data_IF_977872472570
#
_entry.id   IF_977872472570
#
_cell.length_a   1.000
_cell.length_b   1.000
_cell.length_c   1.000
_cell.angle_alpha   90.00
_cell.angle_beta   90.00
_cell.angle_gamma   90.00
#
_symmetry.space_group_name_H-M   'P 1'
#
loop_
_entity.id
_entity.type
_entity.pdbx_description
1 polymer ?
#
# COMPACT_ATOMS: atom_id res chain seq x y z
N UNK A 1 -20.68 50.85 47.21
CA UNK A 1 -19.48 51.69 46.27
C UNK A 1 -18.52 50.87 46.75
N UNK A 2 -17.36 49.82 45.67
CA UNK A 2 -17.36 49.89 44.60
C UNK A 2 -17.37 48.34 44.36
N UNK A 3 -17.86 47.60 44.08
CA UNK A 3 -17.06 46.15 43.92
C UNK A 3 -17.74 45.41 42.50
N UNK A 4 -18.97 45.99 42.40
CA UNK A 4 -19.09 45.52 40.53
C UNK A 4 -18.10 46.34 39.89
N UNK A 5 -16.98 47.50 40.26
CA UNK A 5 -16.16 48.05 38.74
C UNK A 5 -14.61 46.99 38.87
N UNK A 6 -14.85 46.30 39.95
CA UNK A 6 -13.08 45.15 39.98
C UNK A 6 -13.92 44.35 39.09
N UNK A 7 -14.86 43.52 39.04
CA UNK A 7 -15.14 42.26 38.00
C UNK A 7 -14.80 43.02 36.78
N UNK A 8 -15.12 44.10 36.32
CA UNK A 8 -15.11 44.31 34.74
C UNK A 8 -13.78 44.57 34.11
N UNK A 9 -12.88 44.48 35.34
CA UNK A 9 -11.69 44.90 34.68
C UNK A 9 -10.51 43.57 34.51
N UNK A 10 -11.28 42.46 35.26
CA UNK A 10 -10.52 40.65 34.81
C UNK A 10 -11.01 40.38 34.02
N UNK A 11 -12.27 40.69 33.29
CA UNK A 11 -12.72 40.06 32.25
C UNK A 11 -12.32 40.83 30.71
N UNK A 12 -10.82 41.66 30.86
CA UNK A 12 -10.46 41.55 29.55
C UNK A 12 -8.81 41.33 29.72
N UNK A 13 -8.32 40.19 30.42
CA UNK A 13 -6.87 39.75 30.53
C UNK A 13 -6.70 38.27 29.95
N UNK A 14 -8.53 38.18 30.17
CA UNK A 14 -8.51 36.67 29.19
C UNK A 14 -8.81 36.86 27.83
N UNK A 15 -8.58 38.27 26.81
CA UNK A 15 -8.52 37.93 24.95
C UNK A 15 -6.88 37.61 25.36
N UNK A 16 -6.85 36.03 25.47
CA UNK A 16 -5.85 35.43 24.79
C UNK A 16 -5.23 35.55 23.57
N UNK A 17 -4.17 35.61 24.01
CA UNK A 17 -3.20 35.43 22.15
C UNK A 17 -3.72 34.71 21.39
N UNK A 18 -4.35 34.33 20.60
CA UNK A 18 -4.45 32.91 19.69
C UNK A 18 -3.34 33.16 18.88
N UNK A 19 -2.70 32.76 18.94
CA UNK A 19 -1.15 32.25 17.94
C UNK A 19 -1.40 31.87 17.14
N UNK A 20 -2.32 32.76 15.71
CA UNK A 20 -2.59 31.76 14.42
C UNK A 20 -1.34 31.29 13.84
N UNK A 21 -0.76 30.15 14.28
CA UNK A 21 -0.08 29.51 13.67
C UNK A 21 -0.04 29.41 12.13
N UNK A 22 0.54 29.87 11.27
CA UNK A 22 0.14 30.03 10.30
C UNK A 22 0.34 28.70 9.36
N UNK A 23 -1.07 27.83 8.83
CA UNK A 23 -0.52 26.22 8.64
C UNK A 23 0.14 26.46 7.62
N UNK A 24 1.48 25.64 8.09
CA UNK A 24 2.21 25.46 6.52
C UNK A 24 1.83 24.86 5.56
N UNK A 25 1.77 24.90 4.64
CA UNK A 25 0.89 24.39 3.60
C UNK A 25 1.93 23.39 3.05
N UNK A 26 1.67 22.01 3.59
CA UNK A 26 2.00 20.97 3.01
C UNK A 26 2.13 20.62 1.04
N UNK A 27 3.53 20.59 0.85
CA UNK A 27 3.10 20.02 -0.46
C UNK A 27 2.53 18.79 -0.60
N UNK A 28 1.68 18.15 -1.61
CA UNK A 28 0.83 17.68 -2.15
C UNK A 28 1.26 16.10 -1.59
N UNK A 29 2.97 15.73 -2.31
CA UNK A 29 3.73 14.61 -2.12
C UNK A 29 3.60 14.32 -0.19
N UNK A 30 3.96 15.15 0.48
CA UNK A 30 3.61 15.22 1.96
C UNK A 30 2.38 14.66 2.36
N UNK A 31 1.24 14.97 1.62
CA UNK A 31 -0.22 14.89 2.40
C UNK A 31 0.00 13.39 1.64
N UNK A 32 0.00 12.93 0.13
CA UNK A 32 -0.13 11.74 0.13
C UNK A 32 0.67 10.62 1.11
N UNK A 33 1.93 11.13 1.04
CA UNK A 33 2.90 10.26 2.06
C UNK A 33 2.26 10.21 3.57
N UNK A 34 1.87 11.48 3.85
CA UNK A 34 0.72 11.23 4.99
C UNK A 34 -0.51 10.40 5.30
N UNK A 35 -1.24 10.40 4.09
CA UNK A 35 -2.32 9.39 3.94
C UNK A 35 -2.06 8.09 3.49
N UNK A 36 -0.91 7.75 2.99
CA UNK A 36 -0.41 6.72 2.86
C UNK A 36 0.32 5.70 4.09
N UNK A 37 0.81 6.74 5.18
CA UNK A 37 1.46 6.12 6.67
C UNK A 37 0.08 6.12 7.37
N UNK A 38 -0.99 6.84 7.50
CA UNK A 38 -1.94 6.69 8.08
C UNK A 38 -3.03 5.62 7.26
N UNK A 39 -3.18 5.01 6.23
CA UNK A 39 -3.56 3.93 5.75
C UNK A 39 -2.84 2.72 6.25
N UNK A 40 -1.62 2.85 6.05
CA UNK A 40 -0.91 1.74 6.82
C UNK A 40 -1.12 1.21 8.33
N UNK A 41 -1.36 2.15 8.92
CA UNK A 41 -1.03 2.22 10.33
C UNK A 41 -3.12 1.72 10.99
N UNK A 42 -3.69 2.11 10.02
CA UNK A 42 -5.73 1.67 10.28
C UNK A 42 -5.35 0.29 9.45
N UNK A 43 -5.06 0.22 8.44
CA UNK A 43 -4.85 -1.68 8.23
C UNK A 43 -4.33 -2.65 9.16
N UNK A 44 -3.23 -1.95 10.20
CA UNK A 44 -2.96 -2.62 11.05
C UNK A 44 -4.33 -2.86 12.47
N UNK A 45 -4.21 -1.71 13.16
CA UNK A 45 -5.28 -1.33 14.04
C UNK A 45 -6.37 -1.85 13.49
N UNK A 46 -7.22 -1.91 12.37
CA UNK A 46 -8.51 -2.26 12.34
C UNK A 46 -8.86 -3.32 11.72
N UNK A 47 -7.69 -4.33 11.49
CA UNK A 47 -8.15 -5.91 11.00
C UNK A 47 -8.74 -6.56 11.54
N UNK A 48 -9.35 -7.70 10.72
CA UNK A 48 -10.87 -7.98 10.95
C UNK A 48 -11.00 -8.93 12.12
N UNK A 49 -9.94 -9.07 13.20
CA UNK A 49 -10.40 -10.10 14.09
C UNK A 49 -11.21 -9.28 15.48
N UNK A 50 -11.60 -8.27 15.33
CA UNK A 50 -12.39 -7.13 16.64
C UNK A 50 -13.73 -7.40 16.36
N UNK A 51 -14.37 -8.36 17.40
CA UNK A 51 -16.01 -8.64 17.96
C UNK A 51 -16.16 -7.21 18.11
N UNK A 52 -15.56 -6.26 17.74
CA UNK A 52 -15.82 -4.72 18.73
C UNK A 52 -16.63 -3.75 17.42
N UNK A 53 -17.78 -3.09 18.01
CA UNK A 53 -18.42 -2.36 16.77
C UNK A 53 -17.50 -1.24 16.46
N UNK A 54 -17.54 -1.45 15.15
CA UNK A 54 -16.63 -0.42 14.24
C UNK A 54 -16.74 0.86 14.42
N UNK A 55 -17.95 1.22 14.62
CA UNK A 55 -18.41 2.42 14.69
C UNK A 55 -18.03 3.04 16.06
N UNK A 56 -17.48 2.20 16.89
CA UNK A 56 -16.91 3.16 18.53
C UNK A 56 -15.18 2.71 18.06
N UNK A 57 -15.21 1.40 17.27
CA UNK A 57 -13.19 1.56 17.38
C UNK A 57 -13.30 2.59 16.35
N UNK A 58 -13.35 2.28 15.37
CA UNK A 58 -12.76 3.70 13.99
C UNK A 58 -12.09 5.05 15.06
N UNK A 59 -13.28 5.74 15.76
CA UNK A 59 -13.13 7.34 16.04
C UNK A 59 -12.31 6.84 17.14
N UNK A 60 -11.90 6.15 17.75
CA UNK A 60 -11.02 5.62 18.67
C UNK A 60 -9.84 5.51 18.16
N UNK A 61 -9.45 4.75 17.11
CA UNK A 61 -8.51 5.04 16.12
C UNK A 61 -7.79 5.83 15.45
N UNK A 62 -8.70 6.69 15.01
CA UNK A 62 -8.43 7.61 14.52
C UNK A 62 -7.85 9.23 15.75
N UNK A 63 -8.13 8.22 16.70
CA UNK A 63 -7.43 9.74 18.17
C UNK A 63 -5.73 9.69 17.76
N UNK A 64 -5.08 8.52 17.89
CA UNK A 64 -4.03 8.21 18.20
C UNK A 64 -3.57 7.58 16.78
N UNK A 65 -3.76 7.64 15.52
CA UNK A 65 -3.09 6.94 14.35
C UNK A 65 -2.24 8.43 14.26
N UNK A 66 -2.40 9.69 14.35
CA UNK A 66 -1.54 10.30 14.24
C UNK A 66 -0.29 10.63 15.27
N UNK A 67 0.34 9.71 15.98
CA UNK A 67 1.11 10.14 16.50
C UNK A 67 2.44 10.19 16.13
N UNK A 68 3.41 10.38 16.53
CA UNK A 68 4.74 10.43 15.59
C UNK A 68 5.28 9.19 15.26
N UNK A 69 5.29 8.33 16.73
CA UNK A 69 5.56 6.84 16.90
C UNK A 69 5.37 6.14 15.60
N UNK A 70 4.31 6.28 15.34
CA UNK A 70 3.77 5.53 13.95
C UNK A 70 4.16 5.62 12.60
N UNK A 71 4.80 7.16 12.58
CA UNK A 71 5.41 7.07 11.54
C UNK A 71 7.25 7.55 11.10
N UNK A 72 7.68 6.12 12.04
CA UNK A 72 9.68 5.87 11.90
C UNK A 72 9.81 5.35 10.61
N UNK A 73 9.04 5.17 9.89
CA UNK A 73 9.58 4.18 8.54
C UNK A 73 8.72 4.97 7.36
N UNK A 74 8.56 6.45 7.69
CA UNK A 74 8.15 7.13 6.29
C UNK A 74 9.76 7.89 5.73
N UNK A 75 9.72 7.83 4.08
CA UNK A 75 11.05 8.73 3.33
C UNK A 75 10.44 10.23 4.19
N UNK A 76 9.48 10.70 4.72
CA UNK A 76 9.49 11.93 4.97
C UNK A 76 9.86 12.29 6.78
N UNK A 77 10.17 13.33 7.42
CA UNK A 77 10.51 13.40 8.52
C UNK A 77 9.01 13.13 9.74
N UNK A 78 8.73 12.31 10.60
CA UNK A 78 7.94 11.84 11.66
C UNK A 78 7.06 13.10 12.24
N UNK A 79 7.55 14.03 12.15
CA UNK A 79 6.93 15.21 12.66
C UNK A 79 6.07 16.16 11.06
N UNK A 80 6.86 15.65 9.87
CA UNK A 80 6.07 16.50 8.44
C UNK A 80 4.80 15.72 8.31
N UNK A 81 5.06 14.41 8.67
CA UNK A 81 4.01 13.44 8.18
C UNK A 81 3.05 13.69 9.31
N UNK A 82 3.04 13.54 10.77
CA UNK A 82 2.34 14.02 11.65
C UNK A 82 1.23 15.40 11.22
N UNK A 83 2.27 16.28 10.57
CA UNK A 83 1.14 17.89 10.37
C UNK A 83 0.26 17.02 9.22
N UNK A 84 1.28 16.68 8.11
CA UNK A 84 0.01 15.59 7.28
C UNK A 84 -1.63 14.99 7.67
N UNK A 85 -1.00 14.47 8.60
CA UNK A 85 -2.26 13.60 9.03
C UNK A 85 -3.17 14.35 9.90
N UNK A 86 -2.67 15.26 10.55
CA UNK A 86 -3.45 16.26 11.24
C UNK A 86 -4.25 17.28 10.35
N UNK A 87 -3.94 17.78 9.06
CA UNK A 87 -4.12 18.39 8.04
C UNK A 87 -5.58 17.48 7.61
N UNK A 88 -5.32 16.13 7.71
CA UNK A 88 -6.13 15.43 6.85
C UNK A 88 -7.72 14.91 7.28
N UNK A 89 -7.34 14.77 8.82
CA UNK A 89 -8.69 14.49 9.65
C UNK A 89 -8.93 15.67 9.95
N UNK A 90 -8.46 16.72 9.97
CA UNK A 90 -9.13 18.11 10.56
C UNK A 90 -10.03 18.41 9.28
N UNK A 91 -9.88 18.36 8.15
CA UNK A 91 -10.78 18.49 6.81
C UNK A 91 -11.62 17.77 6.81
N UNK A 92 -11.41 16.28 6.78
CA UNK A 92 -12.33 15.28 5.91
C UNK A 92 -12.62 13.70 7.07
N UNK A 93 -12.41 14.16 8.58
CA UNK A 93 -12.49 13.08 9.64
C UNK A 93 -13.71 12.40 9.49
N UNK A 94 -15.26 12.85 9.15
CA UNK A 94 -15.77 12.08 9.00
C UNK A 94 -16.07 11.42 7.79
N UNK A 95 -15.65 11.76 6.36
CA UNK A 95 -15.55 11.02 5.49
C UNK A 95 -14.92 9.82 5.18
N UNK A 96 -13.67 10.06 6.44
CA UNK A 96 -12.08 9.17 6.61
C UNK A 96 -13.41 8.26 7.32
N UNK A 97 -14.20 8.86 8.27
CA UNK A 97 -14.69 7.51 9.48
C UNK A 97 -15.47 6.90 8.93
N UNK A 98 -16.42 7.69 7.86
CA UNK A 98 -17.75 6.96 7.21
C UNK A 98 -17.23 5.45 5.96
N UNK A 99 -16.19 6.40 5.25
CA UNK A 99 -15.39 4.98 4.07
C UNK A 99 -14.69 4.05 5.37
N UNK A 100 -13.75 4.46 6.26
CA UNK A 100 -13.65 3.26 6.90
C UNK A 100 -14.77 2.16 7.39
N UNK A 101 -15.48 2.50 8.11
CA UNK A 101 -16.95 1.53 8.62
C UNK A 101 -17.31 0.84 7.43
N UNK A 102 -17.56 1.40 6.21
CA UNK A 102 -17.64 1.11 5.00
C UNK A 102 -16.55 -0.10 4.91
N UNK A 103 -15.95 0.13 4.68
CA UNK A 103 -14.44 -0.61 4.00
C UNK A 103 -14.59 -2.19 4.57
N UNK A 104 -14.11 -1.94 5.83
CA UNK A 104 -14.52 -3.04 7.30
C UNK A 104 -15.47 -3.88 7.60
N UNK A 105 -16.73 -3.43 7.26
CA UNK A 105 -18.19 -3.40 7.47
C UNK A 105 -18.35 -5.02 6.89
N UNK A 106 -18.14 -4.78 5.51
CA UNK A 106 -18.18 -6.11 4.37
C UNK A 106 -17.39 -7.53 4.74
N UNK A 107 -17.99 -8.10 5.61
CA UNK A 107 -17.12 -9.06 6.34
C UNK A 107 -16.87 -10.37 5.18
N UNK A 108 -16.96 -10.29 4.15
CA UNK A 108 -16.34 -11.08 3.00
C UNK A 108 -15.58 -10.37 2.21
N UNK A 109 -14.91 -8.91 2.27
CA UNK A 109 -13.74 -8.63 1.31
C UNK A 109 -13.55 -7.26 2.24
N UNK A 110 -12.89 -7.61 3.44
CA UNK A 110 -11.66 -6.31 3.71
C UNK A 110 -10.91 -6.32 2.49
N UNK A 111 -10.73 -5.98 1.90
CA UNK A 111 -9.96 -5.06 0.45
C UNK A 111 -8.50 -5.40 1.38
N UNK A 112 -7.38 -5.82 0.46
CA UNK A 112 -6.25 -5.87 0.68
C UNK A 112 -5.90 -4.26 1.13
N UNK A 113 -5.03 -4.24 2.05
CA UNK A 113 -3.84 -3.08 1.61
C UNK A 113 -3.90 -1.83 1.22
N UNK A 114 -4.09 -2.18 -0.34
CA UNK A 114 -3.99 -1.51 -1.52
C UNK A 114 -5.34 -0.79 -1.68
N UNK A 115 -6.45 -1.97 -1.54
CA UNK A 115 -8.11 -1.55 -1.49
C UNK A 115 -8.09 -0.03 -0.76
N UNK A 116 -7.61 -0.75 0.47
CA UNK A 116 -7.84 0.47 1.70
C UNK A 116 -6.92 2.12 1.37
N UNK A 117 -6.16 1.95 0.62
CA UNK A 117 -5.33 2.82 -0.09
C UNK A 117 -5.52 3.97 -0.65
N UNK A 118 -6.33 3.17 -1.89
CA UNK A 118 -6.83 3.95 -2.87
C UNK A 118 -8.26 4.46 -2.55
N UNK A 119 -9.02 3.34 -1.89
CA UNK A 119 -9.89 4.49 -1.18
C UNK A 119 -10.20 5.83 -0.16
N UNK A 120 -9.03 5.40 0.69
CA UNK A 120 -8.53 6.76 1.33
C UNK A 120 -7.97 7.51 0.57
N UNK A 121 -7.02 7.29 -0.12
CA UNK A 121 -5.98 8.27 -0.14
C UNK A 121 -6.23 8.74 -2.09
N UNK A 122 -7.41 8.40 -2.30
CA UNK A 122 -7.90 8.67 -3.84
C UNK A 122 -9.06 8.94 -3.82
N UNK A 123 -9.80 8.54 -3.52
CA UNK A 123 -11.30 8.65 -3.41
C UNK A 123 -11.77 9.35 -2.66
N UNK A 124 -11.26 9.57 -1.24
CA UNK A 124 -11.83 10.09 -0.04
C UNK A 124 -11.16 11.20 0.04
N UNK A 125 -9.76 11.47 0.33
CA UNK A 125 -8.71 12.36 0.48
C UNK A 125 -8.56 13.01 -1.28
N UNK A 126 -8.23 12.66 -2.07
CA UNK A 126 -8.00 13.03 -3.29
C UNK A 126 -6.51 13.99 -3.28
N UNK A 127 -5.67 13.18 -2.25
CA UNK A 127 -4.28 13.96 -2.15
C UNK A 127 -3.25 13.00 -2.97
N UNK A 128 -3.21 11.92 -3.41
CA UNK A 128 -2.77 10.96 -3.97
C UNK A 128 -3.39 10.98 -5.45
N UNK A 129 -2.62 11.27 -6.56
CA UNK A 129 -3.41 11.54 -8.13
C UNK A 129 -2.37 10.13 -7.89
N UNK A 130 -3.43 8.61 -8.78
CA UNK A 130 -2.41 8.28 -9.19
C UNK A 130 -2.73 8.59 -10.38
N UNK A 131 -1.49 8.42 -11.35
CA UNK A 131 -1.60 8.53 -12.67
C UNK A 131 -2.11 7.56 -13.18
N UNK A 132 -3.37 7.43 -13.67
CA UNK A 132 -3.99 6.51 -14.45
C UNK A 132 -3.63 5.94 -15.43
N UNK A 133 -2.43 6.79 -15.99
CA UNK A 133 -1.87 6.64 -17.69
C UNK A 133 0.05 5.86 -17.44
N UNK A 134 0.21 5.79 -15.77
CA UNK A 134 1.52 4.67 -16.07
C UNK A 134 1.13 2.93 -15.11
N UNK A 135 0.57 2.36 -16.52
CA UNK A 135 1.16 1.17 -16.40
C UNK A 135 -0.37 0.38 -15.52
N UNK A 136 -0.93 -0.44 -16.63
CA UNK A 136 -1.52 -1.75 -16.41
C UNK A 136 -0.15 -2.68 -16.12
N UNK A 137 0.47 -3.09 -14.87
CA UNK A 137 1.41 -4.17 -14.35
C UNK A 137 2.02 -4.55 -16.08
N UNK A 138 2.90 -4.35 -16.30
CA UNK A 138 2.95 -4.92 -17.95
C UNK A 138 3.16 -6.31 -17.93
N UNK A 139 2.39 -6.99 -18.95
CA UNK A 139 2.19 -8.68 -18.82
C UNK A 139 3.42 -8.78 -19.50
N UNK A 140 3.90 -9.63 -19.23
CA UNK A 140 4.82 -10.97 -19.21
C UNK A 140 4.32 -11.63 -20.47
N UNK A 141 5.36 -11.65 -21.18
CA UNK A 141 4.96 -12.05 -22.69
C UNK A 141 6.23 -12.81 -23.25
N UNK A 142 5.57 -14.03 -23.92
CA UNK A 142 6.88 -14.58 -24.94
C UNK A 142 6.53 -15.21 -26.08
N UNK A 143 7.28 -14.42 -26.83
CA UNK A 143 7.21 -13.95 -28.34
C UNK A 143 8.00 -14.85 -28.93
N UNK A 144 7.44 -15.88 -30.10
CA UNK A 144 8.43 -16.62 -30.90
C UNK A 144 8.86 -15.38 -32.19
N UNK A 145 10.35 -15.65 -32.17
CA UNK A 145 11.01 -14.69 -33.45
C UNK A 145 11.13 -16.01 -34.60
N UNK A 146 10.30 -15.97 -35.60
CA UNK A 146 10.27 -16.99 -36.74
C UNK A 146 11.87 -16.93 -37.26
N UNK A 147 12.56 -15.80 -37.39
CA UNK A 147 13.22 -15.45 -38.39
C UNK A 147 15.11 -15.81 -37.56
N UNK A 148 14.89 -15.75 -36.26
CA UNK A 148 15.73 -16.00 -35.49
C UNK A 148 15.66 -18.14 -34.95
N UNK A 149 14.42 -18.33 -35.10
CA UNK A 149 14.11 -19.61 -34.72
C UNK A 149 14.14 -19.53 -33.00
N UNK A 150 14.17 -18.36 -32.35
CA UNK A 150 14.36 -17.91 -30.80
C UNK A 150 13.21 -17.92 -30.18
N UNK A 151 12.80 -17.57 -28.95
CA UNK A 151 11.67 -17.06 -28.14
C UNK A 151 12.36 -16.19 -27.15
N UNK A 152 11.50 -15.13 -27.17
CA UNK A 152 12.11 -13.53 -26.62
C UNK A 152 10.80 -13.54 -25.10
N UNK A 153 11.33 -13.38 -24.14
CA UNK A 153 10.65 -13.18 -22.92
C UNK A 153 10.49 -12.39 -22.61
N UNK A 154 10.04 -11.52 -22.86
CA UNK A 154 9.55 -10.07 -21.98
C UNK A 154 9.13 -9.99 -20.87
N UNK A 155 9.67 -9.78 -19.27
CA UNK A 155 9.40 -9.66 -18.11
C UNK A 155 8.37 -8.72 -17.78
N UNK A 156 7.32 -8.97 -17.32
CA UNK A 156 6.36 -8.41 -16.96
C UNK A 156 5.68 -8.59 -15.30
N UNK A 157 5.85 -7.25 -15.00
CA UNK A 157 5.52 -7.06 -13.59
C UNK A 157 4.56 -8.21 -12.33
N UNK A 158 4.39 -9.00 -13.25
CA UNK A 158 3.25 -9.77 -12.47
C UNK A 158 3.91 -10.96 -12.37
N UNK A 159 4.68 -11.57 -13.07
CA UNK A 159 5.73 -12.77 -13.24
C UNK A 159 6.30 -13.15 -11.40
N UNK A 160 6.33 -13.97 -11.06
CA UNK A 160 6.57 -14.17 -10.01
C UNK A 160 7.68 -15.31 -10.12
N UNK A 161 8.86 -15.30 -9.64
CA UNK A 161 9.93 -16.63 -9.75
C UNK A 161 9.47 -17.13 -8.64
N UNK A 162 9.07 -18.65 -9.00
CA UNK A 162 8.63 -19.42 -8.01
C UNK A 162 10.19 -19.80 -7.07
N UNK A 163 10.13 -19.56 -5.85
CA UNK A 163 10.73 -19.50 -4.72
C UNK A 163 11.52 -21.10 -5.01
N UNK A 164 13.05 -21.17 -4.89
CA UNK A 164 13.64 -22.09 -5.20
C UNK A 164 13.10 -23.17 -3.34
N UNK A 165 12.79 -24.32 -3.59
CA UNK A 165 12.25 -24.88 -2.60
C UNK A 165 13.10 -25.73 -1.85
N UNK A 166 14.25 -25.22 -0.90
CA UNK A 166 15.12 -25.73 -0.05
C UNK A 166 14.40 -26.82 0.63
N UNK A 167 14.51 -27.89 0.30
CA UNK A 167 14.39 -29.71 0.83
C UNK A 167 15.84 -29.03 2.17
N UNK A 168 14.91 -29.51 3.28
CA UNK A 168 15.87 -29.85 4.35
C UNK A 168 16.73 -31.10 3.95
N UNK A 169 17.71 -30.96 3.93
CA UNK A 169 18.85 -32.08 3.75
C UNK A 169 18.74 -32.80 5.26
N UNK A 170 18.12 -34.03 4.59
CA UNK A 170 18.41 -35.44 5.05
C UNK A 170 20.21 -35.49 4.93
N UNK A 171 20.98 -35.96 6.28
CA UNK A 171 21.84 -35.72 6.76
C UNK A 171 22.41 -36.85 6.16
N UNK A 172 21.78 -37.80 5.13
CA UNK A 172 22.48 -39.24 4.73
C UNK A 172 21.97 -39.23 3.37
N UNK A 173 22.30 -38.36 2.35
CA UNK A 173 23.43 -38.76 0.91
C UNK A 173 24.25 -37.58 -0.01
N UNK A 174 25.09 -37.54 -0.06
CA UNK A 174 26.13 -37.00 -0.82
C UNK A 174 26.13 -37.26 -2.65
N UNK A 175 25.25 -37.61 -2.84
CA UNK A 175 24.69 -36.97 -4.44
C UNK A 175 23.81 -36.67 -4.70
N UNK A 176 24.30 -35.48 -5.22
CA UNK A 176 23.81 -34.30 -5.90
C UNK A 176 22.90 -34.54 -7.27
N UNK A 177 21.74 -35.01 -7.10
CA UNK A 177 21.05 -34.98 -8.50
C UNK A 177 19.60 -33.45 -8.36
N UNK A 178 20.00 -32.94 -8.94
CA UNK A 178 18.93 -32.08 -9.44
C UNK A 178 17.93 -31.98 -9.98
N UNK A 179 16.78 -32.71 -9.27
CA UNK A 179 15.51 -33.14 -10.50
C UNK A 179 14.43 -31.86 -9.82
N UNK A 180 14.20 -31.26 -11.00
CA UNK A 180 13.40 -30.09 -11.23
C UNK A 180 12.20 -30.60 -11.50
N UNK A 181 11.36 -31.54 -10.22
CA UNK A 181 9.65 -32.11 -10.89
C UNK A 181 8.92 -30.56 -10.50
N UNK A 182 7.79 -30.64 -11.96
CA UNK A 182 6.99 -29.53 -11.91
C UNK A 182 6.69 -28.51 -12.94
N UNK A 183 7.28 -29.33 -13.78
CA UNK A 183 6.12 -28.87 -15.67
C UNK A 183 5.80 -30.11 -16.36
N UNK A 184 4.17 -29.60 -16.42
CA UNK A 184 3.22 -30.90 -16.78
C UNK A 184 4.22 -30.80 -18.37
N UNK A 185 4.83 -32.22 -18.76
CA UNK A 185 5.10 -32.24 -20.13
C UNK A 185 4.00 -32.04 -20.92
N UNK A 186 4.15 -30.94 -21.91
CA UNK A 186 3.69 -31.36 -23.43
C UNK A 186 4.25 -32.31 -24.09
N UNK A 187 3.41 -33.20 -24.34
CA UNK A 187 3.82 -34.53 -25.53
C UNK A 187 4.75 -33.96 -26.56
N UNK A 188 5.90 -33.70 -26.48
CA UNK A 188 6.23 -33.34 -27.89
C UNK A 188 6.42 -34.42 -28.65
N UNK A 189 6.16 -34.77 -29.61
CA UNK A 189 5.69 -35.49 -31.02
C UNK A 189 7.80 -35.61 -31.43
N UNK A 190 8.38 -36.80 -31.11
CA UNK A 190 10.36 -37.07 -31.96
C UNK A 190 9.70 -36.52 -34.03
N UNK A 191 10.22 -35.48 -33.75
CA UNK A 191 10.20 -35.18 -35.07
C UNK A 191 11.47 -36.06 -35.93
N UNK A 192 10.80 -36.83 -37.11
CA UNK A 192 11.59 -38.05 -37.85
C UNK A 192 12.85 -37.42 -38.62
N UNK A 193 14.34 -37.61 -37.87
CA UNK A 193 15.22 -37.73 -38.30
C UNK A 193 15.10 -37.33 -40.33
N UNK A 194 15.27 -36.62 -40.99
CA UNK A 194 15.37 -36.89 -42.48
C UNK A 194 17.07 -37.46 -42.10
N UNK A 195 17.52 -37.87 -43.24
CA UNK A 195 18.75 -38.38 -43.77
C UNK A 195 19.60 -37.75 -44.66
N UNK A 196 20.63 -37.34 -44.60
CA UNK A 196 21.15 -36.39 -45.41
C UNK A 196 21.27 -37.25 -47.06
N UNK A 197 21.65 -36.36 -48.08
CA UNK A 197 22.17 -36.88 -48.99
C UNK A 197 23.10 -35.72 -49.52
N UNK A 198 24.44 -36.02 -49.37
CA UNK A 198 25.69 -35.76 -49.79
C UNK A 198 25.18 -36.25 -51.54
N UNK A 199 25.64 -35.34 -52.28
CA UNK A 199 25.73 -35.76 -53.78
C UNK A 199 26.98 -34.60 -54.13
N UNK A 200 27.79 -35.11 -54.64
CA UNK A 200 28.70 -34.26 -55.46
C UNK A 200 28.50 -33.82 -56.65
N UNK A 201 28.80 -32.83 -57.14
CA UNK A 201 29.71 -32.43 -58.38
C UNK A 201 30.09 -30.96 -58.73
#
# INVERSE_FOLDING_TARGET
>A
MNVLNTLLLFSCIHLTISESKKEEELSKDVLCAGCEAISKELSKRLSYDSKQNLEKKVPTVLRTVCDEDNFKDTEFSPSKVRGACKQLLKKQKSDITTGLVEHYSKRKQSGSYLDLLQKLCTDVTGVCVRDTETGKPAEGRVIFNDEKQEFEVIMGDNVRMPQPVIKEKDPKNSHENIVVDGIHSVPVKPLKPTMASHDEL
#
